data_IF_280577821211
#
_entry.id   IF_280577821211
#
_cell.length_a   1.000
_cell.length_b   1.000
_cell.length_c   1.000
_cell.angle_alpha   90.00
_cell.angle_beta   90.00
_cell.angle_gamma   90.00
#
_symmetry.space_group_name_H-M   'P 1'
#
loop_
_entity.id
_entity.type
_entity.pdbx_description
1 polymer ?
#
# COMPACT_ATOMS: atom_id res chain seq x y z
N UNK A 1 -5.37 -9.60 13.55
CA UNK A 1 -6.92 -9.07 12.26
C UNK A 1 -5.71 -7.95 12.01
N UNK A 2 -5.64 -8.15 10.67
CA UNK A 2 -4.84 -7.08 9.78
C UNK A 2 -6.03 -5.97 9.43
N UNK A 3 -7.30 -5.70 9.21
CA UNK A 3 -8.28 -4.58 9.58
C UNK A 3 -8.22 -3.74 10.79
N UNK A 4 -7.09 -3.92 11.49
CA UNK A 4 -6.75 -2.49 12.60
C UNK A 4 -5.35 -2.29 12.34
N UNK A 5 -5.43 -1.26 11.12
CA UNK A 5 -4.04 -0.35 11.72
C UNK A 5 -3.90 -0.16 13.11
N UNK A 6 -2.93 -0.43 13.62
CA UNK A 6 -1.96 -0.76 14.89
C UNK A 6 -2.47 1.06 14.63
N UNK A 7 -2.59 1.14 15.88
CA UNK A 7 -2.14 2.70 16.51
C UNK A 7 -0.89 3.11 16.66
N UNK A 8 -0.10 1.37 16.99
CA UNK A 8 1.47 1.95 16.76
C UNK A 8 2.17 2.44 16.09
N UNK A 9 1.45 2.57 14.33
CA UNK A 9 1.69 3.90 13.82
C UNK A 9 1.71 5.17 13.60
N UNK A 10 0.97 5.38 14.70
CA UNK A 10 0.80 7.23 14.44
C UNK A 10 1.97 7.98 14.97
N UNK A 11 3.21 7.08 15.42
CA UNK A 11 3.93 7.82 15.73
C UNK A 11 5.38 8.10 14.44
N UNK A 12 4.79 7.84 13.30
CA UNK A 12 5.95 8.81 12.28
C UNK A 12 4.92 9.46 11.15
N UNK A 13 4.51 10.38 11.94
CA UNK A 13 3.92 11.79 11.31
C UNK A 13 5.14 12.03 10.24
N UNK A 14 5.10 12.49 9.15
CA UNK A 14 5.92 12.93 8.33
C UNK A 14 5.40 14.47 8.02
N UNK A 15 6.65 15.02 8.73
CA UNK A 15 6.10 16.56 9.16
C UNK A 15 6.88 17.70 7.65
N UNK A 16 7.26 17.14 6.77
CA UNK A 16 6.91 17.22 5.22
C UNK A 16 8.15 18.67 5.01
N UNK A 17 9.24 18.24 6.24
CA UNK A 17 10.41 19.50 6.01
C UNK A 17 11.68 18.55 5.23
N UNK A 18 12.23 19.60 4.52
CA UNK A 18 13.52 19.28 4.01
C UNK A 18 14.46 18.59 4.60
N UNK A 19 14.86 17.73 3.89
CA UNK A 19 15.76 16.81 4.65
C UNK A 19 15.60 15.44 5.75
N UNK A 20 14.35 15.30 5.46
CA UNK A 20 13.50 13.89 6.42
C UNK A 20 13.62 13.03 5.25
N UNK A 21 13.81 12.13 6.17
CA UNK A 21 13.79 10.83 5.60
C UNK A 21 12.42 9.91 5.50
N UNK A 22 12.18 9.10 4.17
CA UNK A 22 11.16 8.91 3.54
C UNK A 22 11.56 7.10 3.51
N UNK A 23 10.75 6.26 4.05
CA UNK A 23 11.06 5.13 3.55
C UNK A 23 10.20 4.37 2.70
N UNK A 24 9.98 4.08 1.56
CA UNK A 24 9.74 3.54 0.36
C UNK A 24 10.36 1.95 0.00
N UNK A 25 9.02 1.08 0.06
CA UNK A 25 9.12 -0.21 -0.37
C UNK A 25 10.02 -0.85 0.21
N UNK A 26 11.14 -0.43 1.67
CA UNK A 26 12.29 -0.74 2.27
C UNK A 26 13.47 0.08 1.40
N UNK A 27 13.05 0.65 1.05
CA UNK A 27 14.61 2.05 0.52
C UNK A 27 14.33 3.49 0.96
N UNK A 28 15.64 4.18 1.59
CA UNK A 28 15.49 5.12 1.61
C UNK A 28 15.49 6.53 1.13
N UNK A 29 14.95 7.45 1.15
CA UNK A 29 14.70 8.57 0.09
C UNK A 29 14.97 9.40 1.25
N UNK A 30 15.27 10.79 0.40
CA UNK A 30 15.67 11.89 1.34
C UNK A 30 14.49 12.65 0.50
N UNK A 31 13.47 13.65 1.55
CA UNK A 31 12.12 14.69 0.97
C UNK A 31 12.97 16.11 1.11
N UNK A 32 12.72 16.31 0.09
CA UNK A 32 12.51 17.93 -0.41
C UNK A 32 11.23 18.51 -0.43
N UNK A 33 11.04 20.13 0.03
CA UNK A 33 10.14 20.47 -0.08
C UNK A 33 10.37 22.08 -0.74
N UNK A 34 10.10 22.33 -1.96
CA UNK A 34 10.40 23.54 -2.62
C UNK A 34 9.10 24.13 -3.33
N UNK A 35 9.29 25.87 -3.12
CA UNK A 35 7.78 26.51 -3.29
C UNK A 35 8.13 25.96 -4.80
N UNK A 36 6.79 26.03 -5.58
CA UNK A 36 6.50 26.01 -7.00
C UNK A 36 5.34 26.62 -7.35
N UNK A 37 5.16 27.01 -8.82
CA UNK A 37 4.05 27.58 -9.40
C UNK A 37 2.59 26.25 -9.16
N UNK A 38 3.05 25.88 -9.19
CA UNK A 38 1.37 24.19 -9.03
C UNK A 38 2.17 22.96 -8.26
N UNK A 39 1.30 22.41 -7.63
CA UNK A 39 1.42 21.02 -6.33
C UNK A 39 2.02 19.59 -7.25
N UNK A 40 3.01 19.34 -6.78
CA UNK A 40 3.25 18.21 -7.47
C UNK A 40 4.80 17.48 -6.83
N UNK A 41 4.58 16.19 -6.65
CA UNK A 41 6.23 15.69 -7.01
C UNK A 41 6.77 14.70 -7.67
N UNK A 42 8.08 14.49 -7.58
CA UNK A 42 8.80 14.08 -8.20
C UNK A 42 9.61 13.23 -7.08
N UNK A 43 10.50 11.75 -8.41
CA UNK A 43 11.09 10.99 -7.66
C UNK A 43 12.65 10.70 -8.64
N UNK A 44 13.13 11.21 -8.10
CA UNK A 44 14.82 11.42 -8.37
C UNK A 44 16.11 11.02 -7.83
N UNK A 45 17.04 10.05 -8.35
CA UNK A 45 18.31 9.76 -7.76
C UNK A 45 18.04 9.52 -6.34
N UNK A 46 16.74 8.99 -6.02
CA UNK A 46 16.48 8.41 -4.62
C UNK A 46 16.27 9.71 -3.23
N UNK A 47 15.80 10.68 -4.20
CA UNK A 47 15.01 11.89 -3.78
C UNK A 47 13.84 12.42 -4.07
N UNK A 48 12.69 12.42 -2.89
CA UNK A 48 11.42 12.80 -3.19
C UNK A 48 11.36 14.42 -2.83
N UNK A 49 11.20 15.00 -4.43
CA UNK A 49 11.01 16.10 -3.71
C UNK A 49 9.39 16.70 -4.14
N UNK A 50 9.05 17.36 -3.24
CA UNK A 50 7.39 18.13 -2.85
C UNK A 50 7.48 19.45 -3.94
N UNK A 51 6.90 19.94 -4.58
CA UNK A 51 7.20 21.34 -5.15
C UNK A 51 5.34 21.43 -4.66
N UNK A 52 5.33 23.00 -3.95
CA UNK A 52 4.10 23.57 -3.70
C UNK A 52 3.83 25.01 -3.58
N UNK A 53 2.65 25.24 -3.74
CA UNK A 53 2.88 26.82 -3.55
C UNK A 53 2.97 27.56 -2.39
N UNK A 54 2.54 26.60 -1.26
CA UNK A 54 2.81 27.42 -0.31
C UNK A 54 3.44 25.88 0.83
N UNK A 55 4.87 26.70 1.27
CA UNK A 55 5.54 25.18 1.86
C UNK A 55 5.02 25.17 3.55
N UNK A 56 4.66 26.14 3.92
CA UNK A 56 4.10 26.37 5.12
C UNK A 56 2.86 25.80 5.73
N UNK A 57 1.80 25.34 4.33
CA UNK A 57 0.36 24.74 4.38
C UNK A 57 0.79 22.98 4.17
N UNK A 58 0.59 22.56 5.23
CA UNK A 58 1.28 20.75 5.63
C UNK A 58 -0.02 20.12 4.95
N UNK A 59 -1.33 20.51 4.92
CA UNK A 59 -2.14 19.70 4.31
C UNK A 59 -1.99 19.62 3.06
N UNK A 60 -1.59 20.80 2.13
CA UNK A 60 -1.30 20.97 0.87
C UNK A 60 -0.10 20.04 0.39
N UNK A 61 1.04 20.37 1.36
CA UNK A 61 2.38 19.10 1.17
C UNK A 61 1.84 17.79 1.20
N UNK A 62 0.88 17.53 2.67
CA UNK A 62 0.26 15.57 2.66
C UNK A 62 -0.42 15.49 1.20
N UNK A 63 -1.50 16.13 0.74
CA UNK A 63 -2.32 16.12 -0.12
C UNK A 63 -1.44 15.82 -1.90
N UNK A 64 -0.61 16.52 -1.62
CA UNK A 64 0.48 16.37 -2.73
C UNK A 64 1.31 15.29 -2.97
N UNK A 65 1.74 15.11 -1.47
CA UNK A 65 2.70 13.34 -1.66
C UNK A 65 1.69 12.43 -1.67
N UNK A 66 0.69 12.41 -1.10
CA UNK A 66 -0.50 11.06 -1.22
C UNK A 66 -1.11 11.10 -2.86
N UNK A 67 -1.13 12.23 -3.57
CA UNK A 67 -1.41 12.12 -5.30
C UNK A 67 0.02 11.88 -5.84
N UNK A 68 1.00 11.73 -5.40
CA UNK A 68 2.01 11.40 -5.55
C UNK A 68 2.08 10.05 -5.47
N UNK A 69 1.84 9.49 -4.20
CA UNK A 69 2.35 8.09 -3.27
C UNK A 69 0.90 6.91 -4.30
N UNK A 70 -0.16 7.63 -4.66
CA UNK A 70 -1.27 7.02 -5.27
C UNK A 70 -0.85 6.65 -6.95
N UNK A 71 0.22 7.30 -7.36
CA UNK A 71 0.21 7.12 -9.04
C UNK A 71 1.57 6.09 -9.09
N UNK A 72 2.32 6.33 -8.19
CA UNK A 72 3.10 4.92 -7.95
C UNK A 72 2.47 3.78 -7.35
N UNK A 73 1.32 4.04 -6.41
CA UNK A 73 0.90 2.43 -5.49
C UNK A 73 0.11 1.89 -6.61
N UNK A 74 -0.80 2.41 -7.56
CA UNK A 74 -2.01 1.66 -8.50
C UNK A 74 -1.24 0.68 -9.42
N UNK A 75 0.19 1.23 -9.94
CA UNK A 75 0.91 0.44 -10.64
C UNK A 75 1.42 -1.15 -10.29
N UNK A 76 2.37 -0.42 -8.80
CA UNK A 76 2.77 -1.55 -8.44
C UNK A 76 1.85 -2.67 -7.80
N UNK A 77 0.67 -2.18 -7.35
CA UNK A 77 -0.78 -3.19 -6.71
C UNK A 77 -1.08 -3.67 -8.05
N UNK A 78 -1.02 -3.53 -9.16
CA UNK A 78 -1.77 -4.53 -10.06
C UNK A 78 -1.11 -5.47 -10.83
N UNK A 79 0.38 -4.92 -10.77
CA UNK A 79 1.50 -5.88 -10.93
C UNK A 79 1.26 -6.91 -10.30
N UNK A 80 1.70 -6.81 -8.65
CA UNK A 80 1.39 -7.87 -7.70
C UNK A 80 0.49 -8.57 -8.17
N UNK A 81 -1.03 -7.93 -8.29
CA UNK A 81 -2.66 -9.03 -7.98
C UNK A 81 -2.40 -9.61 -9.50
N UNK A 82 -1.61 -8.73 -10.33
CA UNK A 82 -1.47 -9.78 -12.08
C UNK A 82 -0.63 -10.98 -11.81
N UNK A 83 0.35 -10.94 -10.73
CA UNK A 83 1.18 -11.90 -10.46
C UNK A 83 0.71 -13.16 -9.29
N UNK A 84 -0.17 -12.37 -8.62
CA UNK A 84 -0.80 -13.41 -7.37
C UNK A 84 -1.76 -14.33 -8.19
N UNK A 85 -2.81 -13.57 -9.38
CA UNK A 85 -3.93 -14.17 -10.42
C UNK A 85 -2.83 -15.21 -11.02
N UNK A 86 -2.08 -15.36 -11.89
CA UNK A 86 -1.19 -16.06 -12.95
C UNK A 86 -1.00 -17.33 -12.09
N UNK A 87 -0.58 -16.97 -10.70
CA UNK A 87 0.46 -17.92 -10.28
C UNK A 87 -0.04 -18.96 -9.44
N UNK A 88 -1.67 -18.42 -9.35
CA UNK A 88 -2.11 -19.00 -7.82
C UNK A 88 -3.67 -18.68 -8.44
N UNK A 89 -4.48 -17.65 -7.96
CA UNK A 89 -5.80 -17.39 -7.66
C UNK A 89 -6.82 -17.30 -8.88
N UNK A 90 -6.30 -16.97 -10.00
CA UNK A 90 -7.10 -17.62 -11.29
C UNK A 90 -7.00 -18.57 -11.39
N UNK A 91 -6.14 -19.75 -11.21
CA UNK A 91 -6.30 -21.33 -11.07
C UNK A 91 -7.58 -21.82 -10.52
N UNK A 92 -8.02 -20.80 -9.69
CA UNK A 92 -9.00 -21.44 -8.91
C UNK A 92 -10.47 -20.83 -9.06
N UNK A 93 -10.27 -20.54 -10.45
CA UNK A 93 -11.98 -20.09 -10.95
C UNK A 93 -12.23 -18.57 -10.83
N UNK A 94 -11.28 -17.62 -9.97
CA UNK A 94 -11.45 -16.35 -9.25
C UNK A 94 -11.62 -15.52 -10.92
N UNK A 95 -12.55 -14.27 -10.99
CA UNK A 95 -11.86 -13.65 -12.49
C UNK A 95 -11.09 -12.27 -11.76
N UNK A 96 -10.39 -11.70 -12.59
CA UNK A 96 -9.08 -10.85 -11.88
C UNK A 96 -10.38 -10.24 -11.66
N UNK A 97 -9.92 -9.10 -10.65
CA UNK A 97 -10.79 -7.85 -10.16
C UNK A 97 -10.31 -6.48 -10.32
N UNK A 98 -11.37 -5.39 -9.90
CA UNK A 98 -10.52 -4.30 -10.42
C UNK A 98 -10.10 -3.73 -9.07
N UNK A 99 -8.57 -3.23 -9.26
CA UNK A 99 -7.79 -2.71 -8.46
C UNK A 99 -7.87 -1.20 -8.22
N UNK A 100 -7.72 -1.12 -6.97
CA UNK A 100 -8.21 0.50 -6.44
C UNK A 100 -6.99 0.90 -5.27
N UNK A 101 -6.87 2.25 -5.26
CA UNK A 101 -5.61 2.65 -4.42
C UNK A 101 -6.67 3.25 -3.48
N UNK A 102 -6.81 3.85 -2.30
CA UNK A 102 -6.89 4.70 -1.13
C UNK A 102 -6.27 4.96 -0.35
N UNK A 103 -6.21 6.06 0.22
CA UNK A 103 -5.72 6.72 1.77
C UNK A 103 -6.72 6.36 2.40
N UNK A 104 -6.33 5.10 2.90
CA UNK A 104 -7.26 4.45 4.07
C UNK A 104 -6.85 4.81 5.51
N UNK A 105 -7.55 4.73 6.92
CA UNK A 105 -7.16 5.31 8.14
C UNK A 105 -6.64 4.13 8.98
N UNK A 106 -7.89 3.12 8.49
CA UNK A 106 -7.76 1.79 9.72
C UNK A 106 -7.49 0.39 9.14
N UNK A 107 -7.23 0.44 7.73
CA UNK A 107 -7.11 -1.08 7.08
C UNK A 107 -6.02 -0.86 6.18
N UNK A 108 -5.12 -2.20 5.98
CA UNK A 108 -4.09 -1.81 4.71
C UNK A 108 -4.86 -2.68 3.11
N UNK A 109 -5.74 -3.21 3.32
CA UNK A 109 -6.96 -3.35 2.16
C UNK A 109 -7.97 -4.52 2.23
N UNK A 110 -9.18 -3.94 1.05
CA UNK A 110 -10.65 -4.43 1.53
C UNK A 110 -10.61 -5.33 0.26
N UNK A 111 -11.28 -6.53 0.40
CA UNK A 111 -11.94 -6.85 -0.52
C UNK A 111 -13.32 -7.22 -0.80
N UNK A 112 -14.17 -6.86 -1.69
CA UNK A 112 -15.55 -6.48 -2.22
C UNK A 112 -16.01 -7.93 -3.03
N UNK A 113 -16.67 -8.89 -2.69
CA UNK A 113 -16.40 -10.57 -3.80
C UNK A 113 -17.24 -9.89 -4.52
N UNK A 114 -18.66 -9.49 -4.08
CA UNK A 114 -19.88 -9.49 -5.04
C UNK A 114 -19.53 -8.39 -5.89
N UNK A 115 -18.34 -7.50 -5.74
CA UNK A 115 -18.28 -6.20 -6.73
C UNK A 115 -17.10 -6.86 -8.01
N UNK A 116 -16.30 -7.75 -7.18
CA UNK A 116 -15.21 -8.24 -7.94
C UNK A 116 -13.93 -6.91 -7.75
N UNK A 117 -14.14 -6.44 -6.58
CA UNK A 117 -13.18 -5.21 -6.68
C UNK A 117 -12.19 -5.52 -5.13
N UNK A 118 -10.96 -5.01 -5.29
CA UNK A 118 -9.55 -5.36 -4.20
C UNK A 118 -9.27 -3.64 -4.45
N UNK A 119 -9.29 -2.91 -3.15
CA UNK A 119 -8.92 -1.64 -2.44
C UNK A 119 -7.64 -1.74 -1.78
N UNK A 120 -6.28 -0.66 -1.97
CA UNK A 120 -5.31 -1.22 -0.94
C UNK A 120 -4.97 0.38 -0.53
N UNK A 121 -4.59 0.07 0.49
CA UNK A 121 -4.05 1.38 1.83
C UNK A 121 -2.66 2.26 0.37
N UNK A 122 -2.97 3.09 0.08
CA UNK A 122 -1.42 3.75 -0.19
C UNK A 122 -0.07 4.01 0.19
N UNK A 123 -0.33 3.84 1.85
CA UNK A 123 0.75 3.66 2.76
C UNK A 123 1.59 2.30 2.82
N UNK A 124 0.85 1.52 2.38
CA UNK A 124 1.77 -0.13 1.58
C UNK A 124 3.30 0.50 0.91
N UNK A 125 3.31 1.50 0.36
CA UNK A 125 4.74 1.80 -0.22
C UNK A 125 5.47 2.37 0.84
N UNK A 126 5.18 2.91 2.10
CA UNK A 126 5.94 3.15 3.10
C UNK A 126 6.69 2.27 3.40
N UNK A 127 5.96 0.57 3.19
CA UNK A 127 6.93 -0.59 4.14
C UNK A 127 7.35 -1.03 2.73
N UNK A 128 8.33 -2.08 3.35
CA UNK A 128 9.36 -3.23 2.36
C UNK A 128 8.27 -4.11 1.99
N UNK A 129 8.81 -4.32 0.30
CA UNK A 129 7.38 -4.77 -0.24
C UNK A 129 6.89 -6.01 -0.05
N UNK A 130 7.33 -6.90 1.12
CA UNK A 130 6.50 -8.09 1.34
C UNK A 130 5.54 -7.87 1.98
N UNK A 131 5.45 -6.91 2.66
CA UNK A 131 4.28 -6.83 3.00
C UNK A 131 3.07 -5.93 2.08
N UNK A 132 3.20 -5.29 0.98
CA UNK A 132 1.84 -5.20 -0.10
C UNK A 132 2.25 -6.50 -0.48
N UNK A 133 3.29 -7.43 -0.60
CA UNK A 133 2.71 -9.11 -1.21
C UNK A 133 1.99 -9.66 -0.30
N UNK A 134 1.85 -10.05 0.66
CA UNK A 134 1.05 -9.85 2.03
C UNK A 134 -0.18 -9.56 2.00
N UNK A 135 -0.57 -8.07 1.84
CA UNK A 135 -2.15 -8.12 1.74
C UNK A 135 -2.27 -8.13 0.41
N UNK A 136 -1.94 -8.43 -0.90
CA UNK A 136 -2.14 -8.94 -2.19
C UNK A 136 -3.00 -9.95 -1.78
N UNK A 137 -2.23 -11.27 -1.26
CA UNK A 137 -2.32 -12.40 -1.04
C UNK A 137 -3.74 -12.79 -0.08
N UNK A 138 -3.75 -11.85 1.20
CA UNK A 138 -4.65 -11.47 1.94
C UNK A 138 -6.04 -11.14 1.51
N UNK A 139 -6.05 -10.41 0.81
CA UNK A 139 -7.66 -10.20 -0.03
C UNK A 139 -8.12 -10.36 -1.30
N UNK A 140 -6.87 -11.59 -1.92
CA UNK A 140 -7.42 -12.41 -2.91
C UNK A 140 -8.23 -13.34 -2.03
N UNK A 141 -7.53 -14.07 -1.17
CA UNK A 141 -8.26 -15.62 0.10
C UNK A 141 -9.31 -14.78 -0.04
N UNK A 142 -9.90 -13.36 0.39
CA UNK A 142 -11.02 -13.73 0.58
C UNK A 142 -12.27 -13.41 -0.30
N UNK A 143 -11.55 -13.46 -1.62
CA UNK A 143 -12.64 -14.70 -2.72
C UNK A 143 -13.29 -15.77 -2.31
N UNK A 144 -12.41 -15.98 -1.89
CA UNK A 144 -12.61 -17.96 -1.56
C UNK A 144 -13.20 -18.07 -0.06
N UNK A 145 -12.42 -17.10 1.22
CA UNK A 145 -13.28 -17.37 2.57
C UNK A 145 -13.05 -16.16 3.00
N UNK A 146 -14.72 -15.88 3.14
CA UNK A 146 -14.99 -14.14 3.89
C UNK A 146 -14.61 -14.22 4.94
N UNK A 147 -14.03 -14.26 5.96
CA UNK A 147 -14.20 -14.22 7.38
C UNK A 147 -12.33 -15.37 7.34
N UNK A 148 -11.84 -14.87 8.51
CA UNK A 148 -10.43 -15.04 8.95
C UNK A 148 -10.07 -16.39 9.85
N UNK A 149 -10.98 -17.38 9.00
CA UNK A 149 -11.26 -18.92 9.64
C UNK A 149 -9.97 -19.48 9.71
N UNK A 150 -9.82 -20.88 10.22
CA UNK A 150 -8.84 -21.75 9.91
C UNK A 150 -8.47 -22.13 8.23
N UNK A 151 -9.72 -22.20 7.75
CA UNK A 151 -10.15 -22.42 6.31
C UNK A 151 -8.71 -21.17 5.47
N UNK A 152 -9.38 -20.22 5.65
CA UNK A 152 -8.52 -19.04 5.28
C UNK A 152 -7.18 -18.92 5.52
N UNK A 153 -6.31 -19.25 6.38
CA UNK A 153 -5.30 -19.16 6.72
C UNK A 153 -4.68 -20.04 5.99
N UNK A 154 -5.06 -21.63 5.88
CA UNK A 154 -4.61 -22.78 5.38
C UNK A 154 -4.92 -22.27 3.36
N UNK A 155 -5.75 -21.94 3.01
CA UNK A 155 -5.72 -21.27 1.57
C UNK A 155 -4.52 -20.10 1.48
N UNK A 156 -4.55 -19.10 2.11
CA UNK A 156 -3.20 -18.33 2.38
C UNK A 156 -1.94 -18.73 2.26
N UNK A 157 -1.64 -19.39 3.44
CA UNK A 157 -0.86 -20.68 3.32
C UNK A 157 -0.06 -21.65 2.10
N UNK A 158 -1.23 -21.90 1.26
CA UNK A 158 -0.96 -22.44 0.12
C UNK A 158 -0.56 -21.43 -1.05
N UNK A 159 -0.39 -20.54 -1.23
CA UNK A 159 0.02 -19.26 -1.59
C UNK A 159 1.32 -18.80 -1.12
N UNK A 160 1.17 -18.62 -0.19
CA UNK A 160 2.24 -17.82 0.93
C UNK A 160 2.73 -18.45 1.36
N UNK A 161 3.44 -19.54 1.52
CA UNK A 161 3.60 -20.25 3.24
C UNK A 161 4.74 -19.57 4.24
N UNK A 162 5.02 -18.46 4.29
CA UNK A 162 6.21 -17.75 5.01
C UNK A 162 4.85 -16.30 5.20
N UNK A 163 3.66 -16.68 5.27
CA UNK A 163 2.39 -15.14 4.79
C UNK A 163 3.02 -14.52 6.73
N UNK A 164 2.86 -15.46 7.99
CA UNK A 164 3.25 -14.83 9.07
C UNK A 164 4.32 -14.03 9.43
N UNK A 165 5.71 -14.04 8.39
CA UNK A 165 6.61 -13.49 8.64
C UNK A 165 6.49 -12.34 8.00
N UNK A 166 5.58 -11.96 6.87
CA UNK A 166 5.38 -10.64 6.01
C UNK A 166 4.33 -9.73 6.69
N UNK A 167 3.38 -10.86 7.38
CA UNK A 167 2.39 -9.98 8.50
C UNK A 167 2.68 -9.12 9.33
N UNK A 168 4.22 -10.00 9.85
CA UNK A 168 4.73 -9.03 11.12
C UNK A 168 5.36 -7.80 10.65
N UNK A 169 5.76 -7.57 9.59
CA UNK A 169 5.88 -6.04 8.77
C UNK A 169 5.16 -5.38 9.25
N UNK A 170 3.98 -5.33 9.14
CA UNK A 170 2.73 -4.30 9.60
C UNK A 170 2.49 -4.27 10.72
N UNK A 171 2.59 -4.62 11.79
CA UNK A 171 2.66 -5.15 13.11
C UNK A 171 3.56 -4.32 13.99
#
# INVERSE_FOLDING_TARGET
TIDKFNAKNENRKILFVSGENLSLLGTQHILYVKKGIRNYATDSDGNITLYVTDTDDYELKYKTYIIWLRSQCLPLMTRLCKRAYDEHYGKLGIDFPAIKVKDMRSRWGSCIPSKKILTFNVHLMEYPLPAAEYVVAHEFTHFLQANHSARFYAELARYMPDYKQRERILK
#
